data_IF_303253477810
#
_entry.id   IF_303253477810
#
_cell.length_a   1.000
_cell.length_b   1.000
_cell.length_c   1.000
_cell.angle_alpha   90.00
_cell.angle_beta   90.00
_cell.angle_gamma   90.00
#
_symmetry.space_group_name_H-M   'P 1'
#
loop_
_entity.id
_entity.type
_entity.pdbx_description
1 polymer ?
#
# COMPACT_ATOMS: atom_id res chain seq x y z
N UNK A 1 -23.74 2.87 0.94
CA UNK A 1 -22.75 3.88 1.80
C UNK A 1 -22.04 2.76 2.33
N UNK A 2 -22.64 1.83 3.23
CA UNK A 2 -21.64 0.94 4.13
C UNK A 2 -20.27 0.07 2.76
N UNK A 3 -20.58 -0.48 2.17
CA UNK A 3 -19.70 -1.33 0.91
C UNK A 3 -18.50 -0.08 1.05
N UNK A 4 -18.24 1.09 0.91
CA UNK A 4 -16.98 1.91 0.41
C UNK A 4 -16.55 1.93 1.79
N UNK A 5 -16.75 1.74 2.95
CA UNK A 5 -16.25 2.07 4.36
C UNK A 5 -15.20 0.14 4.52
N UNK A 6 -16.13 -0.52 4.50
CA UNK A 6 -15.64 -1.81 4.83
C UNK A 6 -14.27 -2.49 3.28
N UNK A 7 -14.39 -1.66 2.46
CA UNK A 7 -13.65 -1.50 2.02
C UNK A 7 -11.99 -1.20 2.06
N UNK A 8 -12.54 0.68 2.80
CA UNK A 8 -11.38 1.22 3.20
C UNK A 8 -10.92 0.67 4.66
N UNK A 9 -11.63 -0.33 5.68
CA UNK A 9 -10.85 -0.60 6.33
C UNK A 9 -10.04 -2.16 6.28
N UNK A 10 -10.89 -2.85 5.02
CA UNK A 10 -10.00 -4.20 4.38
C UNK A 10 -8.73 -3.74 3.88
N UNK A 11 -8.94 -2.87 3.20
CA UNK A 11 -7.57 -2.00 2.66
C UNK A 11 -6.65 -1.74 3.63
N UNK A 12 -6.93 -1.15 4.20
CA UNK A 12 -6.06 -0.38 6.08
C UNK A 12 -5.37 -2.02 6.62
N UNK A 13 -6.58 -3.25 6.75
CA UNK A 13 -6.09 -4.23 7.26
C UNK A 13 -5.25 -4.88 6.26
N UNK A 14 -5.15 -5.30 5.14
CA UNK A 14 -4.09 -6.17 4.08
C UNK A 14 -2.62 -4.63 4.10
N UNK A 15 -3.00 -3.42 3.90
CA UNK A 15 -1.56 -2.65 4.10
C UNK A 15 -0.83 -3.17 5.27
N UNK A 16 -1.08 -3.25 6.25
CA UNK A 16 -0.73 -3.56 7.51
C UNK A 16 -0.07 -5.00 7.58
N UNK A 17 -0.80 -5.25 7.55
CA UNK A 17 -0.19 -6.60 7.17
C UNK A 17 1.23 -6.87 6.39
N UNK A 18 0.96 -6.27 5.40
CA UNK A 18 1.86 -6.37 3.95
C UNK A 18 3.28 -5.87 4.41
N UNK A 19 2.68 -4.78 5.18
CA UNK A 19 3.95 -3.30 6.03
C UNK A 19 4.98 -4.16 6.60
N UNK A 20 3.92 -5.17 7.48
CA UNK A 20 4.91 -5.96 8.89
C UNK A 20 5.53 -6.99 8.37
N UNK A 21 4.84 -7.63 7.28
CA UNK A 21 5.53 -8.83 6.60
C UNK A 21 6.58 -8.75 5.85
N UNK A 22 6.42 -7.29 5.39
CA UNK A 22 7.82 -6.87 4.48
C UNK A 22 8.98 -6.23 5.36
N UNK A 23 8.35 -5.57 6.20
CA UNK A 23 9.41 -5.55 7.33
C UNK A 23 10.49 -6.95 8.05
N UNK A 24 9.55 -7.62 8.67
CA UNK A 24 9.97 -8.81 8.80
C UNK A 24 11.15 -9.78 7.64
N UNK A 25 10.30 -9.94 6.69
CA UNK A 25 11.75 -9.99 5.70
C UNK A 25 12.78 -9.47 5.65
N UNK A 26 12.72 -7.98 5.75
CA UNK A 26 13.98 -7.48 5.85
C UNK A 26 14.80 -7.45 6.81
N UNK A 27 14.77 -7.76 8.22
CA UNK A 27 14.44 -8.32 9.28
C UNK A 27 15.40 -9.57 9.20
N UNK A 28 15.03 -10.70 8.73
CA UNK A 28 15.16 -11.83 8.53
C UNK A 28 16.40 -11.98 7.77
N UNK A 29 16.44 -11.06 6.74
CA UNK A 29 17.67 -10.81 5.99
C UNK A 29 19.22 -10.38 6.82
N UNK A 30 18.64 -9.91 8.05
CA UNK A 30 20.04 -9.10 9.00
C UNK A 30 19.95 -10.40 9.81
N UNK A 31 19.18 -11.28 9.81
CA UNK A 31 19.66 -12.19 10.72
C UNK A 31 18.65 -12.14 12.46
N UNK A 32 17.79 -11.03 12.35
CA UNK A 32 16.90 -10.81 13.75
C UNK A 32 15.61 -11.59 13.98
N UNK A 33 15.31 -12.12 12.82
CA UNK A 33 13.82 -12.88 13.28
C UNK A 33 14.48 -14.47 12.36
N UNK A 34 13.82 -15.42 13.48
CA UNK A 34 13.57 -16.78 13.64
C UNK A 34 12.71 -17.56 12.62
N UNK A 35 11.21 -16.94 12.22
CA UNK A 35 10.73 -17.63 11.49
C UNK A 35 10.86 -18.04 10.33
N UNK A 36 10.49 -18.99 9.66
CA UNK A 36 10.67 -19.39 7.99
C UNK A 36 10.53 -18.58 7.08
N UNK A 37 12.06 -17.95 6.66
CA UNK A 37 11.93 -16.97 5.19
C UNK A 37 10.52 -17.26 3.94
N UNK A 38 10.48 -18.62 4.14
CA UNK A 38 9.18 -19.42 3.36
C UNK A 38 7.69 -18.91 3.88
N UNK A 39 7.57 -18.75 5.07
CA UNK A 39 6.09 -18.03 5.22
C UNK A 39 5.65 -16.98 5.69
N UNK A 40 6.92 -16.02 5.76
CA UNK A 40 6.87 -14.84 5.65
C UNK A 40 6.66 -13.93 4.13
N UNK A 41 7.33 -14.62 3.33
CA UNK A 41 7.29 -14.33 1.83
C UNK A 41 5.78 -14.70 1.58
N UNK A 42 5.21 -16.02 1.38
CA UNK A 42 3.66 -16.17 1.07
C UNK A 42 3.14 -15.46 1.49
N UNK A 43 3.10 -14.80 3.18
CA UNK A 43 2.14 -14.01 3.56
C UNK A 43 1.59 -12.79 2.84
N UNK A 44 3.58 -12.15 2.82
CA UNK A 44 3.20 -10.76 2.05
C UNK A 44 3.03 -10.82 1.19
N UNK A 45 3.13 -11.79 0.31
CA UNK A 45 2.58 -12.10 -1.21
C UNK A 45 0.99 -12.06 -1.23
N UNK A 46 0.68 -12.87 -0.89
CA UNK A 46 -0.67 -13.30 -0.57
C UNK A 46 -1.78 -11.60 -0.50
N UNK A 47 -1.12 -11.18 1.03
CA UNK A 47 -1.98 -9.82 1.13
C UNK A 47 -1.42 -8.72 0.31
N UNK A 48 0.05 -8.36 -0.37
CA UNK A 48 0.10 -7.92 -1.73
C UNK A 48 -0.83 -7.38 -2.16
N UNK A 49 -1.01 -8.31 -3.13
CA UNK A 49 -1.83 -9.08 -3.93
C UNK A 49 -3.20 -9.17 -3.70
N UNK A 50 -3.76 -9.10 -2.29
CA UNK A 50 -5.02 -8.96 -1.74
C UNK A 50 -5.27 -7.19 -1.64
N UNK A 51 -4.34 -6.41 -1.27
CA UNK A 51 -4.42 -5.17 -1.11
C UNK A 51 -4.37 -4.56 -2.64
N UNK A 52 -3.39 -5.09 -3.21
CA UNK A 52 -3.67 -4.39 -5.20
C UNK A 52 -5.19 -4.44 -5.37
N UNK A 53 -6.12 -5.39 -5.53
CA UNK A 53 -7.25 -5.77 -5.87
C UNK A 53 -7.59 -5.03 -4.85
N UNK A 54 -8.10 -4.90 -3.67
CA UNK A 54 -8.44 -3.60 -2.64
C UNK A 54 -8.59 -2.40 -3.47
N UNK A 55 -7.37 -2.03 -3.68
CA UNK A 55 -6.74 -1.02 -4.02
C UNK A 55 -7.53 -0.78 -5.76
N UNK A 56 -8.06 -1.30 -6.34
CA UNK A 56 -8.43 -1.36 -7.63
C UNK A 56 -9.79 -0.51 -7.45
N UNK A 57 -10.38 -1.59 -6.75
CA UNK A 57 -12.02 -1.58 -6.28
C UNK A 57 -11.82 0.04 -5.50
N UNK A 58 -11.08 0.36 -4.38
CA UNK A 58 -10.74 1.64 -4.16
C UNK A 58 -10.97 3.33 -5.26
N UNK A 59 -9.89 3.11 -5.76
CA UNK A 59 -9.91 3.79 -7.29
C UNK A 59 -11.35 3.68 -8.10
N UNK A 60 -11.85 2.86 -8.05
CA UNK A 60 -13.02 2.47 -9.51
C UNK A 60 -14.43 3.30 -8.40
N UNK A 61 -13.98 3.31 -6.58
CA UNK A 61 -15.04 3.98 -6.10
C UNK A 61 -15.04 5.66 -5.90
N UNK A 62 -14.11 6.06 -5.83
CA UNK A 62 -13.08 7.38 -5.69
C UNK A 62 -12.96 7.68 -7.17
N UNK A 63 -13.09 7.21 -8.80
CA UNK A 63 -12.48 8.01 -9.83
C UNK A 63 -13.16 9.17 -10.16
N UNK A 64 -14.56 9.82 -9.54
CA UNK A 64 -14.93 10.88 -9.63
C UNK A 64 -14.16 11.75 -9.09
N UNK A 65 -13.90 11.54 -7.66
CA UNK A 65 -12.75 12.32 -7.06
C UNK A 65 -11.35 12.80 -7.93
N UNK A 66 -11.00 11.46 -8.42
CA UNK A 66 -9.72 11.51 -9.48
C UNK A 66 -9.71 12.25 -10.63
N UNK A 67 -10.98 12.65 -10.82
CA UNK A 67 -10.95 13.55 -12.32
C UNK A 67 -10.90 14.61 -12.02
N UNK A 68 -11.87 14.85 -10.95
CA UNK A 68 -11.43 16.28 -10.30
C UNK A 68 -10.31 17.15 -10.14
N UNK A 69 -9.54 15.66 -9.18
CA UNK A 69 -7.71 16.19 -9.17
C UNK A 69 -7.06 16.59 -10.42
N UNK A 70 -7.66 15.83 -11.71
CA UNK A 70 -6.65 16.16 -12.60
C UNK A 70 -6.92 17.23 -13.28
N UNK A 71 -8.46 18.08 -12.78
CA UNK A 71 -8.54 19.89 -13.25
C UNK A 71 -7.71 20.72 -12.17
N UNK A 72 -7.32 19.97 -11.14
CA UNK A 72 -6.71 20.87 -9.94
C UNK A 72 -5.44 20.66 -9.28
N UNK A 73 -4.51 20.51 -9.96
CA UNK A 73 -3.71 20.29 -9.41
C UNK A 73 -3.03 21.18 -8.35
N UNK A 74 -3.77 21.54 -7.06
CA UNK A 74 -3.30 21.55 -6.06
C UNK A 74 -1.90 20.72 -4.86
N UNK A 75 -1.84 21.47 -3.97
CA UNK A 75 -0.60 20.81 -3.06
C UNK A 75 -1.61 19.69 -2.25
N UNK A 76 -2.58 20.29 -2.12
CA UNK A 76 -3.63 19.52 -0.99
C UNK A 76 -3.77 18.17 -1.43
N UNK A 77 -2.89 17.36 -2.63
CA UNK A 77 -3.34 16.39 -2.90
C UNK A 77 -2.45 15.37 -3.74
N UNK A 78 -1.30 16.70 -3.56
CA UNK A 78 0.38 16.21 -3.70
C UNK A 78 0.92 14.55 -2.99
N UNK A 79 -0.08 14.26 -1.52
CA UNK A 79 0.05 12.79 -0.96
C UNK A 79 -0.38 11.67 -1.54
N UNK A 80 -1.61 12.05 -2.38
CA UNK A 80 -2.75 10.43 -2.63
C UNK A 80 -1.75 10.57 -4.17
N UNK A 81 -0.91 11.88 -5.04
CA UNK A 81 -0.61 11.36 -6.48
C UNK A 81 1.22 10.95 -6.10
N UNK A 82 1.54 11.22 -4.57
CA UNK A 82 3.22 10.51 -4.18
C UNK A 82 2.49 8.55 -4.12
N UNK A 83 1.16 8.29 -3.46
CA UNK A 83 0.55 7.38 -3.17
C UNK A 83 0.58 6.21 -4.00
N UNK A 84 0.08 6.95 -5.21
CA UNK A 84 -0.27 6.17 -6.52
C UNK A 84 1.16 5.52 -7.37
N UNK A 85 2.04 6.94 -7.45
CA UNK A 85 3.39 6.42 -7.82
C UNK A 85 4.41 5.36 -7.10
N UNK A 86 4.45 5.67 -5.83
CA UNK A 86 5.06 4.34 -4.72
C UNK A 86 3.92 3.45 -5.04
N UNK A 87 3.01 3.29 -5.06
CA UNK A 87 2.04 2.11 -5.21
C UNK A 87 2.34 1.40 -5.89
N UNK A 88 2.57 1.92 -7.59
CA UNK A 88 3.08 0.76 -8.79
C UNK A 88 4.10 0.90 -8.95
N UNK A 89 5.45 1.57 -8.14
CA UNK A 89 6.73 1.55 -7.73
C UNK A 89 6.66 0.22 -7.24
N UNK A 90 6.34 -0.20 -5.56
CA UNK A 90 6.59 -1.45 -5.04
C UNK A 90 5.85 -2.25 -6.23
N UNK A 91 4.60 -2.15 -6.40
CA UNK A 91 3.97 -3.57 -7.18
C UNK A 91 5.00 -3.98 -8.07
N UNK A 92 5.13 -2.69 -8.53
CA UNK A 92 6.29 -3.59 -9.96
C UNK A 92 7.72 -4.29 -9.52
N UNK A 93 8.18 -3.31 -8.51
CA UNK A 93 9.72 -3.97 -8.22
C UNK A 93 9.16 -5.52 -7.12
N UNK A 94 8.08 -5.45 -6.49
CA UNK A 94 7.80 -6.83 -5.80
C UNK A 94 7.37 -7.83 -6.98
N UNK A 95 6.71 -7.36 -7.68
CA UNK A 95 6.27 -8.48 -9.46
C UNK A 95 7.90 -8.99 -9.78
N UNK A 96 8.23 -7.98 -10.13
CA UNK A 96 9.52 -8.40 -11.03
C UNK A 96 10.60 -9.11 -9.75
N UNK A 97 10.33 -8.64 -8.67
CA UNK A 97 11.40 -9.52 -7.74
C UNK A 97 10.98 -11.34 -7.35
N UNK A 98 9.37 -11.15 -7.75
CA UNK A 98 8.58 -12.51 -7.52
C UNK A 98 9.00 -13.09 -8.64
N UNK A 99 8.71 -12.64 -10.16
CA UNK A 99 8.97 -13.44 -11.12
C UNK A 99 10.27 -13.55 -11.91
N UNK A 100 11.30 -13.32 -11.62
CA UNK A 100 12.55 -12.90 -11.85
C UNK A 100 13.16 -14.09 -11.51
N UNK A 101 13.83 -15.69 -12.31
CA UNK A 101 14.31 -16.39 -12.19
C UNK A 101 16.13 -15.92 -11.54
N UNK A 102 16.49 -15.33 -11.84
CA UNK A 102 17.94 -14.49 -11.19
C UNK A 102 17.50 -13.39 -10.60
N UNK A 103 18.71 -13.20 -9.39
CA UNK A 103 18.70 -12.66 -8.32
C UNK A 103 19.18 -11.22 -8.83
N UNK A 104 18.01 -10.22 -8.93
CA UNK A 104 18.60 -9.18 -9.67
C UNK A 104 18.96 -7.88 -8.28
N UNK A 105 20.29 -7.64 -8.72
CA UNK A 105 21.35 -6.85 -7.18
C UNK A 105 20.55 -6.03 -6.75
N UNK A 106 20.41 -5.62 -5.86
CA UNK A 106 19.82 -4.23 -5.06
C UNK A 106 17.94 -4.09 -4.96
N UNK A 107 17.98 -4.66 -6.30
CA UNK A 107 16.06 -4.87 -6.11
C UNK A 107 15.71 -5.05 -4.73
N UNK A 108 15.82 -5.62 -4.01
CA UNK A 108 15.14 -5.96 -2.53
C UNK A 108 15.56 -4.87 -1.64
N UNK A 109 16.33 -4.15 -1.76
CA UNK A 109 16.92 -3.13 -1.05
C UNK A 109 15.89 -2.10 -1.57
N UNK A 110 15.48 -1.51 -3.08
CA UNK A 110 14.86 -0.60 -3.15
C UNK A 110 13.20 -1.25 -3.40
N UNK A 111 12.88 -2.03 -3.50
CA UNK A 111 11.54 -2.69 -3.37
C UNK A 111 11.25 -2.54 -1.81
N UNK A 112 11.85 -2.54 -0.81
CA UNK A 112 12.28 -2.25 0.93
C UNK A 112 11.56 -0.99 1.06
N UNK A 113 12.70 0.05 0.31
CA UNK A 113 12.76 1.41 0.67
C UNK A 113 11.89 2.09 -0.21
N UNK A 114 11.39 1.81 -1.20
CA UNK A 114 10.37 2.27 -1.90
C UNK A 114 8.64 1.97 -1.15
N UNK A 115 8.83 0.98 -0.43
CA UNK A 115 7.65 0.36 0.35
C UNK A 115 7.37 0.80 1.43
N UNK A 116 8.70 1.33 2.38
CA UNK A 116 8.64 2.30 3.32
C UNK A 116 8.00 3.39 3.43
N UNK A 117 8.79 4.31 2.54
CA UNK A 117 8.40 5.75 1.30
C UNK A 117 6.84 5.75 1.25
N UNK A 118 6.15 4.65 0.68
CA UNK A 118 4.86 4.46 0.55
C UNK A 118 4.08 3.63 1.65
N UNK A 119 4.61 3.62 2.60
CA UNK A 119 3.96 3.24 4.01
C UNK A 119 3.69 4.40 4.72
N UNK A 120 4.82 5.70 4.78
CA UNK A 120 4.95 6.89 4.94
C UNK A 120 4.03 7.70 4.89
N UNK A 121 3.56 7.87 3.36
CA UNK A 121 2.42 8.21 2.85
C UNK A 121 1.31 7.96 2.68
N UNK A 122 1.22 6.83 3.04
CA UNK A 122 -0.35 6.23 3.52
C UNK A 122 -0.68 6.64 4.55
N UNK A 123 -0.05 6.94 5.45
CA UNK A 123 0.03 7.03 6.78
C UNK A 123 -0.63 8.78 7.10
N UNK A 124 0.25 9.56 6.05
CA UNK A 124 -0.24 10.62 5.98
C UNK A 124 -1.31 11.27 5.18
N UNK A 125 -1.84 10.28 3.85
CA UNK A 125 -2.93 9.96 3.14
C UNK A 125 -4.02 10.00 4.54
N UNK A 126 -3.88 8.70 5.26
CA UNK A 126 -4.80 8.31 6.18
C UNK A 126 -5.53 9.31 7.16
N UNK A 127 -4.17 10.02 8.35
CA UNK A 127 -4.41 11.05 8.47
C UNK A 127 -5.49 12.26 8.46
N UNK A 128 -5.18 12.30 6.58
CA UNK A 128 -5.95 13.66 6.31
C UNK A 128 -6.93 13.16 6.08
N UNK A 129 -7.63 11.71 5.47
CA UNK A 129 -8.75 11.44 5.38
C UNK A 129 -9.68 11.42 7.13
N UNK A 130 -8.97 11.59 7.99
CA UNK A 130 -9.88 11.36 9.01
C UNK A 130 -11.19 12.40 9.01
N UNK A 131 -10.78 13.61 8.94
CA UNK A 131 -11.92 14.92 8.67
C UNK A 131 -12.99 14.07 7.78
N UNK A 132 -12.57 13.61 7.07
CA UNK A 132 -13.90 13.47 5.74
C UNK A 132 -14.43 12.04 6.16
N UNK A 133 -13.66 10.89 7.15
CA UNK A 133 -14.74 10.11 7.50
C UNK A 133 -15.73 10.49 9.17
N UNK A 134 -15.31 11.59 9.59
CA UNK A 134 -16.01 11.69 11.27
C UNK A 134 -17.34 12.66 10.56
N UNK A 135 -16.91 13.60 9.38
CA UNK A 135 -18.42 13.64 9.09
C UNK A 135 -19.33 13.23 8.21
N UNK A 136 -18.58 12.22 7.18
CA UNK A 136 -19.13 11.32 6.53
C UNK A 136 -19.98 10.49 7.96
N UNK A 137 -19.72 10.05 9.04
CA UNK A 137 -20.16 8.75 10.22
C UNK A 137 -20.60 9.56 10.80
N UNK A 138 -20.78 11.25 11.37
CA UNK A 138 -21.19 11.83 12.67
C UNK A 138 -22.21 12.25 11.60
N UNK A 139 -22.92 12.12 11.04
CA UNK A 139 -24.49 11.67 9.88
C UNK A 139 -25.26 10.75 10.58
N UNK A 140 -24.78 9.77 11.03
CA UNK A 140 -25.63 8.77 11.43
C UNK A 140 -25.87 8.68 12.59
#
# INVERSE_FOLDING_TARGET
MKSKANIGIALLATFVITVVFGIMLHLKGHGIIIQPRSVLKIIHWIFGYAMTALMIIHWTQFRRMLSALKNRFRWFYADTWMLIILFIATLLTGTVKLLSPVKIPHLGLWHYGIGIAMAVTAVIHLIRGIPALNRYYGKI
#
